data_IF_583174807959
#
_entry.id   IF_583174807959
#
_cell.length_a   1.000
_cell.length_b   1.000
_cell.length_c   1.000
_cell.angle_alpha   90.00
_cell.angle_beta   90.00
_cell.angle_gamma   90.00
#
_symmetry.space_group_name_H-M   'P 1'
#
loop_
_entity.id
_entity.type
_entity.pdbx_description
1 polymer ?
#
# COMPACT_ATOMS: atom_id res chain seq x y z
N UNK A 1 -18.12 -34.40 4.03
CA UNK A 1 -19.38 -33.14 4.26
C UNK A 1 -18.48 -32.05 4.28
N UNK A 2 -17.53 -30.98 3.20
CA UNK A 2 -16.90 -30.14 3.64
C UNK A 2 -17.25 -29.01 4.10
N UNK A 3 -17.25 -28.32 5.44
CA UNK A 3 -17.60 -27.32 6.34
C UNK A 3 -17.81 -26.27 5.58
N UNK A 4 -18.31 -25.45 4.61
CA UNK A 4 -17.73 -24.32 3.96
C UNK A 4 -17.57 -23.13 5.19
N UNK A 5 -16.72 -22.88 5.60
CA UNK A 5 -16.16 -21.77 6.21
C UNK A 5 -16.89 -20.60 5.90
N UNK A 6 -17.48 -20.12 6.40
CA UNK A 6 -17.75 -18.52 5.62
C UNK A 6 -16.55 -17.71 6.40
N UNK A 7 -16.33 -17.04 5.42
CA UNK A 7 -14.98 -16.27 5.65
C UNK A 7 -15.42 -14.94 6.65
N UNK A 8 -14.93 -14.83 7.57
CA UNK A 8 -14.78 -13.68 9.06
C UNK A 8 -14.47 -12.45 8.14
N UNK A 9 -16.16 -11.50 7.67
CA UNK A 9 -15.46 -10.29 7.07
C UNK A 9 -14.89 -9.66 8.14
N UNK A 10 -13.97 -8.64 7.71
CA UNK A 10 -13.29 -7.66 8.23
C UNK A 10 -14.07 -6.56 8.73
N UNK A 11 -13.93 -5.99 10.28
CA UNK A 11 -15.03 -4.67 10.11
C UNK A 11 -14.23 -3.51 10.29
N UNK A 12 -14.38 -2.28 9.62
CA UNK A 12 -13.92 -1.21 9.45
C UNK A 12 -12.57 -0.92 10.27
N UNK A 13 -12.79 -1.00 11.56
CA UNK A 13 -11.51 -0.94 12.33
C UNK A 13 -10.29 -1.58 12.35
N UNK A 14 -10.59 -3.17 12.38
CA UNK A 14 -9.91 -4.05 11.48
C UNK A 14 -8.61 -4.00 10.65
N UNK A 15 -9.64 -2.67 9.49
CA UNK A 15 -8.96 -2.91 8.21
C UNK A 15 -7.92 -2.07 8.47
N UNK A 16 -8.56 -0.75 9.31
CA UNK A 16 -7.33 0.31 9.31
C UNK A 16 -6.25 0.22 10.50
N UNK A 17 -6.48 -0.53 11.80
CA UNK A 17 -5.67 -1.00 12.20
C UNK A 17 -4.33 -2.32 11.47
N UNK A 18 -4.73 -2.93 10.53
CA UNK A 18 -4.20 -3.68 9.72
C UNK A 18 -2.86 -2.98 8.79
N UNK A 19 -3.53 -1.90 8.36
CA UNK A 19 -3.21 -0.68 7.69
C UNK A 19 -1.60 0.05 8.27
N UNK A 20 -2.24 0.62 9.31
CA UNK A 20 -1.76 1.09 10.34
C UNK A 20 -0.26 0.13 10.94
N UNK A 21 -0.44 -0.92 11.21
CA UNK A 21 0.96 -2.23 11.35
C UNK A 21 1.66 -2.39 10.08
N UNK A 22 1.14 -2.16 8.97
CA UNK A 22 1.61 -2.32 7.93
C UNK A 22 3.03 -1.34 7.38
N UNK A 23 2.27 -0.11 8.06
CA UNK A 23 3.15 1.37 7.63
C UNK A 23 4.38 1.11 8.72
N UNK A 24 3.83 1.25 10.39
CA UNK A 24 4.60 1.14 11.54
C UNK A 24 6.07 0.50 11.11
N UNK A 25 5.90 -0.34 10.13
CA UNK A 25 6.91 -1.28 10.26
C UNK A 25 8.46 -1.00 10.32
N UNK A 26 9.07 -1.87 9.77
CA UNK A 26 10.95 -1.39 9.85
C UNK A 26 11.26 -0.13 8.67
N UNK A 27 10.38 0.29 8.11
CA UNK A 27 10.44 1.40 6.85
C UNK A 27 10.16 2.92 7.87
N UNK A 28 9.19 2.91 8.43
CA UNK A 28 9.08 4.18 9.30
C UNK A 28 10.27 4.75 10.58
N UNK A 29 10.74 3.33 11.13
CA UNK A 29 12.27 3.65 11.56
C UNK A 29 13.34 3.62 11.18
N UNK A 30 13.49 3.22 9.62
CA UNK A 30 14.91 3.16 9.59
C UNK A 30 15.47 4.28 8.41
N UNK A 31 13.99 4.64 8.06
CA UNK A 31 14.44 5.77 6.98
C UNK A 31 14.37 7.19 7.24
N UNK A 32 14.12 7.93 8.63
CA UNK A 32 14.54 8.96 8.89
C UNK A 32 15.99 9.13 9.73
N UNK A 33 16.41 7.93 10.20
CA UNK A 33 18.00 7.96 10.52
C UNK A 33 18.88 8.08 9.25
N UNK A 34 18.86 7.37 8.25
CA UNK A 34 19.26 7.28 6.94
C UNK A 34 18.92 8.84 6.46
N UNK A 35 18.27 9.40 6.03
CA UNK A 35 17.64 10.87 5.56
C UNK A 35 18.07 11.94 6.58
N UNK A 36 18.46 11.69 8.06
CA UNK A 36 19.10 12.73 8.95
C UNK A 36 20.64 12.81 8.49
N UNK A 37 21.14 11.45 8.12
CA UNK A 37 22.71 11.21 8.29
C UNK A 37 23.53 11.98 7.11
N UNK A 38 22.05 11.86 5.83
CA UNK A 38 22.83 12.51 4.64
C UNK A 38 22.27 13.85 4.66
N UNK A 39 21.44 14.62 5.14
CA UNK A 39 20.52 15.62 4.86
C UNK A 39 20.36 16.53 6.10
N UNK A 40 21.59 16.41 7.20
CA UNK A 40 21.07 16.85 8.22
C UNK A 40 19.79 17.60 8.60
N UNK A 41 19.51 19.15 9.29
CA UNK A 41 18.59 20.03 9.04
C UNK A 41 17.69 19.83 7.76
N UNK A 42 17.59 19.51 6.26
CA UNK A 42 16.95 19.73 5.45
C UNK A 42 16.08 18.46 5.29
N UNK A 43 16.31 17.01 5.75
CA UNK A 43 15.86 16.08 6.01
C UNK A 43 14.31 16.15 6.54
N UNK A 44 14.03 17.26 6.99
CA UNK A 44 12.61 17.29 7.77
C UNK A 44 11.31 17.88 5.96
N UNK A 45 12.56 18.76 5.57
CA UNK A 45 11.77 19.49 4.20
C UNK A 45 11.48 18.18 3.47
N UNK A 46 12.80 17.14 2.96
CA UNK A 46 12.18 16.39 1.94
C UNK A 46 11.51 15.11 3.23
N UNK A 47 11.17 15.11 3.83
CA UNK A 47 10.00 13.82 4.86
C UNK A 47 8.68 14.32 4.55
N UNK A 48 8.63 15.91 4.68
CA UNK A 48 7.36 16.47 4.13
C UNK A 48 7.04 16.19 2.47
N UNK A 49 7.99 16.13 1.60
CA UNK A 49 7.86 15.93 0.44
C UNK A 49 7.33 14.57 0.23
N UNK A 50 8.14 13.70 0.57
CA UNK A 50 7.89 12.20 0.51
C UNK A 50 6.34 12.24 1.09
N UNK A 51 5.97 12.55 2.45
CA UNK A 51 4.58 12.65 2.68
C UNK A 51 3.53 13.14 1.93
N UNK A 52 3.87 14.07 1.41
CA UNK A 52 2.86 14.14 0.83
C UNK A 52 2.61 13.66 -1.09
N UNK A 53 3.85 13.22 -1.50
CA UNK A 53 3.69 12.27 -2.79
C UNK A 53 3.47 10.93 -2.41
N UNK A 54 3.67 10.46 -1.13
CA UNK A 54 2.85 8.85 -0.97
C UNK A 54 1.48 9.18 -0.79
N UNK A 55 0.42 10.64 -0.31
CA UNK A 55 0.04 11.23 0.22
C UNK A 55 -1.01 10.85 -0.89
N UNK A 56 -0.72 11.55 -2.43
CA UNK A 56 -1.57 11.55 -3.72
C UNK A 56 -1.58 10.10 -4.20
N UNK A 57 -0.23 9.18 -3.95
CA UNK A 57 -0.72 7.68 -4.78
C UNK A 57 -1.41 6.81 -3.65
N UNK A 58 -1.69 7.16 -2.35
CA UNK A 58 -2.52 6.70 -1.69
C UNK A 58 -4.07 7.03 -1.91
N UNK A 59 -4.87 8.47 -2.17
CA UNK A 59 -5.46 8.71 -2.87
C UNK A 59 -5.62 8.37 -4.26
N UNK A 60 -5.15 8.28 -5.34
CA UNK A 60 -5.08 6.87 -6.61
C UNK A 60 -5.91 5.76 -5.98
N UNK A 61 -4.99 4.96 -5.03
CA UNK A 61 -5.50 3.40 -4.99
C UNK A 61 -6.17 3.62 -4.20
N UNK A 62 -7.06 4.71 -3.16
CA UNK A 62 -8.25 4.53 -2.71
C UNK A 62 -9.57 5.03 -3.87
N UNK A 63 -9.40 5.74 -4.73
CA UNK A 63 -10.28 5.28 -5.94
C UNK A 63 -10.43 4.07 -7.28
N UNK A 64 -9.13 4.15 -7.08
CA UNK A 64 -9.02 2.41 -7.48
C UNK A 64 -9.83 0.96 -6.61
N UNK A 65 -9.47 0.98 -5.79
CA UNK A 65 -10.32 0.66 -4.69
C UNK A 65 -11.65 0.50 -4.18
N UNK A 66 -12.11 1.67 -4.87
CA UNK A 66 -13.48 1.70 -4.84
C UNK A 66 -13.98 1.62 -5.98
N UNK A 67 -13.37 1.76 -6.82
CA UNK A 67 -14.41 0.94 -8.41
C UNK A 67 -13.74 -0.29 -8.36
N UNK A 68 -12.79 -1.63 -7.74
CA UNK A 68 -12.71 -2.54 -8.39
C UNK A 68 -12.84 -3.56 -6.51
N UNK A 69 -13.40 -4.46 -6.16
CA UNK A 69 -13.84 -5.19 -5.31
C UNK A 69 -13.20 -6.95 -4.98
N UNK A 70 -12.17 -6.54 -6.43
CA UNK A 70 -11.27 -7.90 -6.23
C UNK A 70 -10.05 -8.03 -5.18
N UNK A 71 -9.89 -8.97 -4.65
CA UNK A 71 -8.63 -9.14 -4.13
C UNK A 71 -6.86 -9.25 -4.86
N UNK A 72 -6.56 -8.62 -4.53
CA UNK A 72 -4.92 -8.79 -5.61
C UNK A 72 -4.35 -7.37 -5.68
N UNK A 73 -5.00 -6.60 -5.01
CA UNK A 73 -3.98 -4.98 -4.95
C UNK A 73 -3.28 -4.43 -6.32
N UNK A 74 -2.44 -3.65 -6.31
CA UNK A 74 -1.53 -3.79 -7.70
C UNK A 74 -2.02 -4.32 -9.02
N UNK A 75 -1.56 -5.58 -8.26
CA UNK A 75 -1.97 -6.93 -9.76
C UNK A 75 -3.05 -6.78 -10.30
N UNK A 76 -4.39 -6.71 -10.01
CA UNK A 76 -5.66 -6.74 -10.36
C UNK A 76 -6.07 -5.70 -11.32
N UNK A 77 -5.66 -4.62 -10.83
CA UNK A 77 -5.61 -2.99 -11.35
C UNK A 77 -4.97 -3.52 -12.85
N UNK A 78 -3.54 -3.79 -12.31
CA UNK A 78 -3.10 -3.68 -13.39
C UNK A 78 -3.51 -4.51 -14.74
N UNK A 79 -3.68 -6.12 -14.34
CA UNK A 79 -4.65 -6.63 -15.10
C UNK A 79 -5.92 -6.33 -15.79
N UNK A 80 -6.50 -5.44 -15.32
CA UNK A 80 -7.79 -5.29 -15.83
C UNK A 80 -7.84 -4.16 -16.59
N UNK A 81 -6.44 -3.08 -16.15
CA UNK A 81 -6.02 -1.89 -17.16
C UNK A 81 -5.39 -2.39 -18.88
N UNK A 82 -4.60 -3.20 -18.23
CA UNK A 82 -3.33 -3.37 -19.48
C UNK A 82 -3.63 -4.61 -19.73
N UNK A 83 -4.01 -5.65 -19.31
CA UNK A 83 -4.01 -7.15 -19.82
C UNK A 83 -3.50 -7.83 -18.87
N UNK A 84 -2.82 -9.42 -19.42
CA UNK A 84 -1.99 -10.46 -19.20
C UNK A 84 -0.62 -9.87 -19.04
N UNK A 85 0.02 -9.48 -19.79
CA UNK A 85 1.42 -9.59 -19.35
C UNK A 85 1.56 -8.06 -18.61
N UNK A 86 1.63 -6.98 -18.42
CA UNK A 86 1.75 -6.26 -17.21
C UNK A 86 1.14 -6.74 -15.84
N UNK A 87 -0.42 -7.62 -15.92
CA UNK A 87 -0.75 -8.25 -15.07
C UNK A 87 0.61 -8.55 -14.42
N UNK A 88 0.68 -9.49 -15.17
CA UNK A 88 2.19 -10.82 -14.75
C UNK A 88 3.37 -10.19 -14.02
N UNK A 89 3.99 -9.40 -14.77
CA UNK A 89 5.17 -8.93 -14.53
C UNK A 89 4.82 -8.64 -12.97
N UNK A 90 3.50 -7.30 -12.63
CA UNK A 90 3.27 -6.85 -11.32
C UNK A 90 3.20 -7.66 -10.07
N UNK A 91 2.54 -9.24 -11.04
CA UNK A 91 2.36 -10.08 -10.04
C UNK A 91 3.22 -10.73 -8.99
N UNK A 92 4.66 -10.52 -10.22
CA UNK A 92 5.64 -11.46 -9.79
C UNK A 92 6.67 -10.01 -9.20
N UNK A 93 6.65 -9.06 -9.03
CA UNK A 93 7.13 -7.99 -8.27
C UNK A 93 6.28 -7.76 -7.23
N UNK A 94 5.46 -7.60 -6.81
CA UNK A 94 4.72 -7.19 -5.56
C UNK A 94 4.39 -7.92 -5.02
#
# INVERSE_FOLDING_TARGET
>A
MVKKTVPKKLTFMSIYFLGINGIIGSGAFLLPQSIYKDMDLLSVVVLLSVALTVELIALCYADLTSRFTGSGAAWLYSYNAFGRCAGYELGVFT
#
